data_IF_910377341059
#
_entry.id   IF_910377341059
#
_cell.length_a   1.000
_cell.length_b   1.000
_cell.length_c   1.000
_cell.angle_alpha   90.00
_cell.angle_beta   90.00
_cell.angle_gamma   90.00
#
_symmetry.space_group_name_H-M   'P 1'
#
loop_
_entity.id
_entity.type
_entity.pdbx_description
1 polymer ?
#
# COMPACT_ATOMS: atom_id res chain seq x y z
N UNK A 1 -42.18 14.75 -8.09
CA UNK A 1 -40.83 14.17 -8.41
C UNK A 1 -40.12 14.07 -9.33
N UNK A 2 -38.23 14.48 -9.51
CA UNK A 2 -37.87 14.89 -10.68
C UNK A 2 -37.36 13.60 -11.29
N UNK A 3 -37.60 13.80 -12.73
CA UNK A 3 -36.98 12.99 -13.91
C UNK A 3 -35.88 12.51 -13.18
N UNK A 4 -35.24 12.72 -12.71
CA UNK A 4 -33.99 11.65 -12.31
C UNK A 4 -34.33 10.83 -11.31
N UNK A 5 -35.05 10.87 -10.19
CA UNK A 5 -35.84 9.89 -9.46
C UNK A 5 -36.40 8.79 -10.22
N UNK A 6 -37.05 9.28 -11.48
CA UNK A 6 -37.91 7.93 -12.01
C UNK A 6 -36.93 7.20 -12.88
N UNK A 7 -36.09 7.88 -13.90
CA UNK A 7 -34.84 7.24 -14.57
C UNK A 7 -34.08 6.24 -13.33
N UNK A 8 -33.75 6.92 -12.29
CA UNK A 8 -33.42 6.04 -11.46
C UNK A 8 -34.34 4.81 -10.73
N UNK A 9 -35.36 4.83 -10.68
CA UNK A 9 -36.05 3.75 -10.24
C UNK A 9 -36.17 3.06 -11.56
N UNK A 10 -36.04 3.57 -13.09
CA UNK A 10 -36.39 2.46 -14.14
C UNK A 10 -35.19 1.53 -13.96
N UNK A 11 -34.02 1.47 -13.60
CA UNK A 11 -32.93 1.10 -13.89
C UNK A 11 -33.13 -0.45 -13.23
N UNK A 12 -33.01 -1.51 -13.60
CA UNK A 12 -33.23 -3.05 -13.13
C UNK A 12 -31.96 -3.10 -12.23
N UNK A 13 -32.25 -3.86 -11.22
CA UNK A 13 -31.26 -4.08 -10.45
C UNK A 13 -30.16 -5.21 -10.62
N UNK A 14 -30.48 -5.66 -11.65
CA UNK A 14 -29.33 -6.31 -12.69
C UNK A 14 -28.09 -5.44 -12.78
N UNK A 15 -28.40 -4.48 -12.91
CA UNK A 15 -26.98 -3.40 -13.66
C UNK A 15 -26.13 -3.10 -12.22
N UNK A 16 -26.55 -3.32 -10.91
CA UNK A 16 -26.12 -3.30 -9.82
C UNK A 16 -25.26 -4.92 -9.64
N UNK A 17 -25.43 -5.73 -10.15
CA UNK A 17 -24.21 -6.80 -9.91
C UNK A 17 -23.10 -6.92 -10.87
N UNK A 18 -22.92 -5.90 -11.66
CA UNK A 18 -21.60 -5.99 -12.42
C UNK A 18 -20.85 -4.91 -11.67
N UNK A 19 -20.79 -4.08 -10.63
CA UNK A 19 -20.16 -3.78 -9.66
C UNK A 19 -18.74 -4.64 -9.31
N UNK A 20 -17.69 -3.76 -9.99
CA UNK A 20 -15.93 -4.30 -9.77
C UNK A 20 -15.99 -3.39 -8.26
N UNK A 21 -14.36 -4.20 -7.86
CA UNK A 21 -13.85 -3.57 -6.61
C UNK A 21 -12.58 -4.19 -6.63
N UNK A 22 -12.05 -3.24 -6.24
CA UNK A 22 -9.97 -2.91 -5.66
C UNK A 22 -10.37 -2.34 -4.54
N UNK A 23 -8.78 -2.95 -3.61
CA UNK A 23 -8.53 -2.37 -2.52
C UNK A 23 -6.99 -2.42 -2.56
N UNK A 24 -6.49 -0.85 -1.94
CA UNK A 24 -5.20 -0.78 -1.45
C UNK A 24 -5.20 -0.48 -0.29
N UNK A 25 -4.65 -0.75 0.77
CA UNK A 25 -4.29 -0.67 2.00
C UNK A 25 -2.76 -0.47 2.45
N UNK A 26 -2.14 0.67 2.86
CA UNK A 26 -0.99 0.84 3.30
C UNK A 26 -0.81 0.03 5.02
N UNK A 27 0.74 -0.20 5.03
CA UNK A 27 1.37 -0.46 6.64
C UNK A 27 2.39 -0.01 6.95
N UNK A 28 2.20 0.79 7.63
CA UNK A 28 4.08 0.76 8.22
C UNK A 28 4.75 -0.49 8.80
N UNK A 29 6.41 -1.28 8.27
CA UNK A 29 7.48 -2.36 8.88
C UNK A 29 7.63 -1.54 10.21
N UNK A 30 7.32 -2.07 11.18
CA UNK A 30 7.72 -1.92 12.43
C UNK A 30 8.55 -3.12 12.74
N UNK A 31 9.58 -3.11 14.20
CA UNK A 31 10.12 -3.55 14.64
C UNK A 31 9.36 -4.25 16.18
N UNK A 32 9.39 -5.13 16.70
CA UNK A 32 8.43 -5.56 18.25
C UNK A 32 8.24 -4.75 19.17
N UNK A 33 9.72 -3.81 19.09
CA UNK A 33 9.24 -2.58 19.77
C UNK A 33 8.31 -1.17 19.34
N UNK A 34 7.61 -2.00 18.57
CA UNK A 34 6.97 -0.36 18.28
C UNK A 34 7.48 0.44 17.15
N UNK A 35 8.39 0.73 16.97
CA UNK A 35 9.75 1.65 16.44
C UNK A 35 9.79 1.16 14.64
N UNK A 36 9.77 2.02 14.07
CA UNK A 36 9.90 1.93 12.55
C UNK A 36 10.87 1.45 11.73
N UNK A 37 10.70 0.31 11.40
CA UNK A 37 11.78 -0.87 10.70
C UNK A 37 13.05 0.79 9.51
N UNK A 38 13.86 0.60 9.45
CA UNK A 38 14.53 1.07 8.53
C UNK A 38 15.42 0.43 7.45
N UNK A 39 15.38 -1.36 7.71
CA UNK A 39 15.68 -1.69 6.71
C UNK A 39 15.24 -1.70 5.08
N UNK A 40 16.12 -1.65 3.95
CA UNK A 40 15.13 -1.73 2.95
C UNK A 40 13.98 -2.66 2.39
N UNK A 41 13.45 -1.98 1.75
CA UNK A 41 12.12 -2.45 0.66
C UNK A 41 12.65 -4.36 0.46
N UNK A 42 11.79 -5.62 1.31
CA UNK A 42 12.10 -6.47 1.52
C UNK A 42 12.60 -7.26 -0.40
N UNK A 43 13.83 -7.86 -0.80
CA UNK A 43 14.07 -8.63 -1.31
C UNK A 43 13.38 -9.02 -2.11
N UNK A 44 12.86 -10.39 -1.60
CA UNK A 44 11.83 -11.44 -2.11
C UNK A 44 10.49 -11.03 -2.62
N UNK A 45 10.12 -9.33 -2.76
CA UNK A 45 9.09 -8.97 -2.77
C UNK A 45 9.50 -8.54 -4.29
N UNK A 46 10.63 -8.12 -4.71
CA UNK A 46 11.01 -7.81 -6.26
C UNK A 46 11.00 -6.18 -6.45
N UNK A 47 10.71 -5.79 -6.99
CA UNK A 47 10.72 -4.06 -7.40
C UNK A 47 9.47 -3.63 -6.94
N UNK A 48 9.20 -2.88 -6.12
CA UNK A 48 8.47 -1.84 -5.63
C UNK A 48 8.11 -0.76 -6.63
N UNK A 49 8.66 -0.37 -7.52
CA UNK A 49 8.29 0.20 -9.06
C UNK A 49 7.57 -0.72 -9.76
N UNK A 50 7.90 -1.95 -9.89
CA UNK A 50 7.10 -2.35 -11.15
C UNK A 50 6.12 -3.77 -10.74
N UNK A 51 6.33 -3.77 -9.41
CA UNK A 51 5.57 -5.55 -8.68
C UNK A 51 4.26 -5.18 -8.78
N UNK A 52 2.88 -5.99 -8.95
CA UNK A 52 2.06 -5.36 -9.75
C UNK A 52 0.98 -5.45 -8.06
N UNK A 53 1.20 -6.25 -7.36
CA UNK A 53 0.45 -5.85 -6.12
C UNK A 53 1.03 -5.87 -4.73
N UNK A 54 2.46 -5.18 -5.02
CA UNK A 54 2.82 -4.81 -3.52
C UNK A 54 3.75 -3.76 -4.03
N UNK A 55 4.12 -2.58 -3.19
CA UNK A 55 4.70 -1.24 -3.61
C UNK A 55 4.99 -0.50 -2.41
N UNK A 56 5.71 0.46 -1.67
CA UNK A 56 5.70 1.30 -1.34
C UNK A 56 5.76 2.32 -1.52
N UNK A 57 4.42 3.12 -0.86
CA UNK A 57 4.21 4.18 -0.66
C UNK A 57 5.41 5.53 -0.42
N UNK A 58 5.07 6.89 0.59
CA UNK A 58 5.94 7.58 0.76
C UNK A 58 6.93 6.86 1.53
N UNK A 59 7.07 6.07 1.99
CA UNK A 59 8.37 5.64 3.10
C UNK A 59 8.97 4.07 2.43
N UNK A 60 10.39 4.03 2.24
CA UNK A 60 10.38 2.57 1.68
C UNK A 60 9.92 1.70 3.00
N UNK A 61 9.65 2.11 4.13
CA UNK A 61 9.03 0.93 5.34
C UNK A 61 7.51 0.87 5.01
N UNK A 62 6.98 1.96 4.23
CA UNK A 62 5.62 1.70 3.85
C UNK A 62 5.21 0.92 2.89
N UNK A 63 4.81 -0.32 3.33
CA UNK A 63 4.02 -1.50 1.97
C UNK A 63 2.96 -0.76 2.07
N UNK A 64 2.37 -0.94 0.74
CA UNK A 64 1.26 -0.75 0.17
C UNK A 64 1.06 -2.22 -0.57
N UNK A 65 -0.45 -2.73 -0.33
CA UNK A 65 -0.72 -3.57 -0.81
C UNK A 65 -1.91 -3.63 -1.87
N UNK A 66 -1.88 -3.81 -3.41
CA UNK A 66 -2.97 -3.76 -4.10
C UNK A 66 -3.53 -4.70 -4.69
N UNK A 67 -4.68 -5.06 -4.58
CA UNK A 67 -5.81 -6.34 -5.24
C UNK A 67 -5.81 -5.78 -6.59
N UNK A 68 -5.64 -6.86 -7.15
CA UNK A 68 -6.63 -6.99 -8.56
C UNK A 68 -8.01 -6.48 -8.53
N UNK A 69 -9.07 -6.30 -9.91
CA UNK A 69 -9.73 -6.08 -9.55
C UNK A 69 -11.14 -6.95 -9.98
N UNK A 70 -11.96 -7.02 -8.90
CA UNK A 70 -12.86 -8.40 -8.31
C UNK A 70 -14.61 -8.07 -8.83
N UNK A 71 -15.17 -8.60 -9.21
CA UNK A 71 -16.61 -8.98 -9.25
C UNK A 71 -17.64 -9.58 -7.48
N UNK A 72 -16.68 -10.29 -7.06
CA UNK A 72 -17.02 -10.53 -5.86
C UNK A 72 -16.34 -9.97 -4.20
N UNK A 73 -16.76 -9.58 -3.59
CA UNK A 73 -16.25 -8.94 -2.44
C UNK A 73 -15.29 -9.86 -1.49
N UNK A 74 -15.86 -11.11 -1.69
CA UNK A 74 -14.77 -12.51 -0.99
C UNK A 74 -13.63 -12.85 -1.44
N UNK A 75 -13.73 -12.89 -3.04
CA UNK A 75 -12.17 -12.82 -4.12
C UNK A 75 -11.03 -11.30 -3.82
N UNK A 76 -11.67 -10.19 -3.73
CA UNK A 76 -11.01 -9.32 -3.49
C UNK A 76 -10.20 -9.62 -2.44
N UNK A 77 -10.83 -10.03 -0.81
CA UNK A 77 -10.18 -10.41 0.76
C UNK A 77 -9.47 -11.59 0.20
N UNK A 78 -9.80 -12.75 0.08
CA UNK A 78 -9.07 -13.38 -0.27
C UNK A 78 -7.65 -13.27 -1.19
N UNK A 79 -7.54 -12.42 -2.33
CA UNK A 79 -6.50 -11.62 -3.06
C UNK A 79 -5.76 -10.89 -2.13
N UNK A 80 -6.10 -10.17 -1.14
CA UNK A 80 -5.18 -9.40 -0.06
C UNK A 80 -4.70 -10.24 1.16
N UNK A 81 -5.57 -11.43 1.65
CA UNK A 81 -5.11 -12.20 2.57
C UNK A 81 -3.97 -12.86 1.76
N UNK A 82 -4.35 -13.35 0.60
CA UNK A 82 -2.75 -13.93 0.06
C UNK A 82 -1.83 -13.34 -0.10
N UNK A 83 -2.24 -11.58 -0.74
CA UNK A 83 -1.05 -10.70 -0.14
C UNK A 83 0.09 -10.46 0.46
N UNK A 84 -0.88 -10.30 1.85
CA UNK A 84 0.09 -10.54 3.01
C UNK A 84 0.22 -11.18 3.03
N UNK A 85 0.57 -12.60 3.48
CA UNK A 85 1.06 -13.56 3.65
C UNK A 85 2.37 -13.72 2.81
N UNK A 86 2.01 -13.36 1.63
CA UNK A 86 3.18 -13.34 0.88
C UNK A 86 4.65 -12.45 1.36
N UNK A 87 3.52 -11.25 1.86
CA UNK A 87 4.58 -10.20 2.54
C UNK A 87 5.17 -10.56 3.99
N UNK A 88 4.36 -11.20 4.58
CA UNK A 88 4.90 -11.64 5.78
C UNK A 88 6.00 -13.23 5.80
N UNK A 89 5.79 -13.51 4.80
CA UNK A 89 7.08 -14.55 4.79
C UNK A 89 8.02 -13.70 3.85
N UNK A 90 8.19 -12.84 3.15
CA UNK A 90 9.55 -12.07 2.57
C UNK A 90 10.07 -11.18 3.68
N UNK A 91 9.01 -11.00 4.79
CA UNK A 91 9.96 -10.01 5.85
C UNK A 91 10.31 -10.65 7.40
N UNK A 92 9.75 -12.41 7.31
CA UNK A 92 10.59 -13.39 7.78
C UNK A 92 11.91 -13.60 7.81
N UNK A 93 12.00 -12.94 6.49
CA UNK A 93 13.58 -13.60 6.11
C UNK A 93 14.74 -11.67 5.93
N UNK A 94 13.66 -11.13 6.35
CA UNK A 94 14.62 -9.64 7.10
C UNK A 94 14.98 -9.87 8.43
N UNK A 95 16.25 -9.37 8.99
CA UNK A 95 16.60 -8.78 10.08
C UNK A 95 15.68 -8.36 11.27
N UNK A 96 15.04 -8.59 12.10
CA UNK A 96 14.72 -7.40 13.13
C UNK A 96 13.04 -8.01 13.82
N UNK A 97 12.86 -9.11 12.72
CA UNK A 97 11.30 -9.38 13.40
C UNK A 97 10.08 -8.45 12.77
N UNK A 98 10.35 -8.06 11.80
CA UNK A 98 9.49 -6.59 11.51
C UNK A 98 7.97 -7.68 11.15
N UNK A 99 6.64 -6.32 11.58
CA UNK A 99 5.82 -6.87 11.06
C UNK A 99 5.37 -5.42 10.64
N UNK A 100 3.76 -5.82 10.15
CA UNK A 100 2.94 -4.71 9.79
C UNK A 100 1.94 -3.79 10.90
N UNK A 101 2.15 -2.61 10.72
CA UNK A 101 1.65 -1.72 11.95
C UNK A 101 0.12 -1.63 11.72
N UNK A 102 -0.64 -2.14 12.76
CA UNK A 102 -1.88 -2.27 12.22
C UNK A 102 -2.76 -0.85 12.75
N UNK A 103 -2.49 0.57 13.33
CA UNK A 103 -3.02 1.67 13.37
C UNK A 103 -3.29 2.11 12.29
N UNK A 104 -3.95 3.53 11.88
CA UNK A 104 -3.97 4.38 10.98
C UNK A 104 -2.58 5.38 11.26
N UNK A 105 -3.02 5.91 12.56
CA UNK A 105 -1.48 6.45 13.13
C UNK A 105 -0.43 5.83 13.38
N UNK A 106 1.00 6.59 12.95
CA UNK A 106 1.95 5.71 12.74
C UNK A 106 2.67 5.28 14.19
N UNK A 107 3.23 3.84 14.17
CA UNK A 107 3.96 3.61 15.61
C UNK A 107 5.29 4.19 15.68
N UNK A 108 6.11 4.15 16.41
CA UNK A 108 7.22 4.99 16.75
C UNK A 108 7.79 5.50 15.76
N UNK A 109 7.62 7.04 15.22
CA UNK A 109 8.70 7.17 14.20
C UNK A 109 10.01 7.61 14.57
N UNK A 110 10.99 7.95 14.19
CA UNK A 110 12.23 8.47 14.67
C UNK A 110 12.36 10.19 14.14
N UNK A 111 12.86 10.99 13.92
CA UNK A 111 13.23 12.11 13.58
C UNK A 111 12.78 11.89 11.85
N UNK A 112 12.30 13.42 11.53
CA UNK A 112 11.83 13.10 10.10
C UNK A 112 12.99 12.50 8.86
N UNK A 113 14.28 13.48 8.99
CA UNK A 113 15.50 13.44 8.36
C UNK A 113 15.78 11.83 7.73
N UNK A 114 15.57 11.07 9.65
CA UNK A 114 15.94 9.65 9.51
C UNK A 114 14.52 8.69 8.57
N UNK A 115 13.61 8.73 8.37
CA UNK A 115 12.78 8.36 7.69
C UNK A 115 12.53 8.50 6.37
N UNK A 116 12.85 6.89 6.04
CA UNK A 116 13.55 6.45 4.80
C UNK A 116 12.48 7.05 3.56
N UNK A 117 12.53 7.46 2.29
CA UNK A 117 11.73 7.77 1.48
C UNK A 117 12.18 6.33 0.04
N UNK A 118 10.54 6.23 -0.41
CA UNK A 118 10.31 5.29 -1.12
C UNK A 118 11.48 5.66 -2.23
N UNK A 119 12.00 4.00 -2.57
CA UNK A 119 13.36 3.70 -3.47
C UNK A 119 13.34 3.35 -4.42
N UNK A 120 13.07 3.50 -5.98
CA UNK A 120 12.71 2.45 -7.24
C UNK A 120 13.51 2.83 -7.88
N UNK A 121 14.68 2.53 -7.03
CA UNK A 121 15.84 2.44 -8.14
C UNK A 121 16.51 3.40 -9.18
N UNK A 122 17.29 3.73 -10.39
CA UNK A 122 18.15 4.44 -10.51
C UNK A 122 17.52 4.80 -11.88
N UNK A 123 15.98 4.46 -12.87
CA UNK A 123 15.91 4.53 -13.92
C UNK A 123 15.19 6.14 -13.69
N UNK A 124 14.74 6.65 -14.73
CA UNK A 124 14.33 8.28 -14.40
C UNK A 124 12.97 8.39 -14.13
N UNK A 125 12.26 7.88 -14.34
CA UNK A 125 10.92 7.00 -13.63
C UNK A 125 10.51 6.80 -12.00
N UNK A 126 11.86 5.57 -11.90
CA UNK A 126 12.28 5.73 -10.26
C UNK A 126 12.20 6.89 -9.52
N UNK A 127 13.92 7.48 -10.32
CA UNK A 127 14.11 8.59 -9.44
C UNK A 127 12.65 9.73 -9.60
N UNK A 128 12.81 10.05 -10.44
CA UNK A 128 11.22 11.02 -10.72
C UNK A 128 10.11 10.70 -8.97
N UNK A 129 9.81 9.41 -9.20
CA UNK A 129 9.19 9.20 -7.97
C UNK A 129 9.65 9.37 -6.69
N UNK A 130 10.88 9.02 -6.04
CA UNK A 130 11.59 9.58 -4.83
C UNK A 130 11.88 11.04 -4.65
N UNK A 131 11.88 11.79 -6.00
CA UNK A 131 12.44 13.13 -6.00
C UNK A 131 11.08 13.88 -5.39
N UNK A 132 9.48 13.39 -6.21
CA UNK A 132 8.36 13.34 -5.46
C UNK A 132 8.08 13.08 -3.80
N UNK A 133 8.82 12.35 -3.27
CA UNK A 133 8.32 12.32 -1.88
C UNK A 133 9.23 13.23 -1.34
N UNK A 134 10.70 13.12 -1.83
CA UNK A 134 11.30 14.55 -1.17
C UNK A 134 11.07 15.77 -1.18
N UNK A 135 10.03 16.03 -2.37
CA UNK A 135 9.01 17.46 -2.23
C UNK A 135 8.22 17.28 -1.40
N UNK A 136 7.33 16.41 -1.11
CA UNK A 136 6.26 16.58 -0.42
C UNK A 136 6.82 16.51 1.05
N UNK A 137 8.46 16.09 1.90
CA UNK A 137 8.95 15.88 2.83
C UNK A 137 9.17 17.46 3.01
N UNK A 138 9.81 18.09 1.85
CA UNK A 138 9.99 19.61 2.25
C UNK A 138 8.92 20.72 2.37
N UNK A 139 7.67 19.85 2.29
CA UNK A 139 6.19 20.78 2.03
C UNK A 139 5.91 20.91 3.12
N UNK A 140 5.51 19.07 3.86
CA UNK A 140 4.85 18.68 4.82
C UNK A 140 5.69 18.56 6.01
N UNK A 141 6.50 18.06 5.89
CA UNK A 141 7.42 16.86 7.18
C UNK A 141 7.07 15.79 6.42
N UNK A 142 7.58 14.93 7.22
CA UNK A 142 8.03 13.33 6.93
C UNK A 142 7.34 12.24 7.74
#
# INVERSE_FOLDING_TARGET
MTALHDRLRALPLARLKAIRRGIEKESLRALPGGGLALTPHPAALGSALTHPHITTDYSESQLELITGVHAGVDDCLAQLTETHQAVYRAMGEQPGDEQLWVGSMPCGLPTDETIPLGRYGSSNVGRAKSVYRMGLGHRYGR
#
